data_IF_262277892315
#
_entry.id   IF_262277892315
#
_cell.length_a   1.000
_cell.length_b   1.000
_cell.length_c   1.000
_cell.angle_alpha   90.00
_cell.angle_beta   90.00
_cell.angle_gamma   90.00
#
_symmetry.space_group_name_H-M   'P 1'
#
loop_
_entity.id
_entity.type
_entity.pdbx_description
1 polymer ?
#
# COMPACT_ATOMS: atom_id res chain seq x y z
N UNK A 1 -22.69 2.81 9.40
CA UNK A 1 -21.56 3.90 8.37
C UNK A 1 -21.07 3.09 6.94
N UNK A 2 -21.86 3.58 5.87
CA UNK A 2 -21.32 2.94 4.73
C UNK A 2 -20.20 2.82 4.04
N UNK A 3 -19.39 1.88 3.59
CA UNK A 3 -18.03 2.11 3.49
C UNK A 3 -18.79 2.26 1.71
N UNK A 4 -17.50 3.53 1.26
CA UNK A 4 -17.91 3.90 0.01
C UNK A 4 -16.17 3.39 -0.61
N UNK A 5 -16.54 2.25 -1.50
CA UNK A 5 -15.77 1.41 -2.00
C UNK A 5 -14.94 2.43 -3.08
N UNK A 6 -15.28 3.47 -3.91
CA UNK A 6 -14.53 3.90 -4.20
C UNK A 6 -13.47 4.69 -3.53
N UNK A 7 -13.77 5.57 -2.11
CA UNK A 7 -13.00 6.07 -1.18
C UNK A 7 -11.83 5.45 -0.37
N UNK A 8 -12.23 3.72 -0.62
CA UNK A 8 -11.26 2.48 -0.21
C UNK A 8 -10.59 2.11 -0.89
N UNK A 9 -10.63 2.18 -2.64
CA UNK A 9 -9.59 2.22 -3.40
C UNK A 9 -8.48 3.34 -3.61
N UNK A 10 -9.47 4.45 -3.51
CA UNK A 10 -8.59 5.60 -4.10
C UNK A 10 -7.33 5.79 -2.78
N UNK A 11 -7.97 5.35 -1.61
CA UNK A 11 -7.15 5.53 -0.19
C UNK A 11 -6.12 4.67 -0.48
N UNK A 12 -6.02 3.37 -0.95
CA UNK A 12 -5.70 2.22 -0.62
C UNK A 12 -4.21 3.04 -1.71
N UNK A 13 -4.45 3.49 -3.40
CA UNK A 13 -3.43 3.13 -4.72
C UNK A 13 -2.85 4.48 -3.99
N UNK A 14 -3.72 5.91 -3.40
CA UNK A 14 -2.39 6.68 -2.65
C UNK A 14 -1.71 6.43 -1.82
N UNK A 15 -1.55 5.54 -0.76
CA UNK A 15 -1.21 5.11 0.13
C UNK A 15 0.07 4.10 -0.28
N UNK A 16 -0.29 3.18 -1.32
CA UNK A 16 0.62 2.52 -1.72
C UNK A 16 1.78 3.09 -3.00
N UNK A 17 1.14 3.91 -3.47
CA UNK A 17 1.64 5.41 -4.73
C UNK A 17 3.09 5.90 -3.22
N UNK A 18 2.54 6.29 -2.28
CA UNK A 18 3.67 6.65 -1.79
C UNK A 18 4.79 6.34 -1.32
N UNK A 19 4.27 4.63 -0.49
CA UNK A 19 5.37 3.96 -0.33
C UNK A 19 6.25 3.51 -1.09
N UNK A 20 5.69 3.34 -2.96
CA UNK A 20 6.63 3.57 -3.42
C UNK A 20 7.62 4.65 -4.18
N UNK A 21 7.27 5.58 -3.39
CA UNK A 21 7.93 7.05 -3.63
C UNK A 21 7.48 7.25 -5.37
N UNK A 22 6.41 6.93 -5.49
CA UNK A 22 5.65 7.23 -7.10
C UNK A 22 4.69 9.17 -6.72
N UNK A 23 5.35 9.91 -7.36
CA UNK A 23 4.22 10.91 -7.73
C UNK A 23 3.24 10.53 -8.29
N UNK A 24 2.01 11.36 -8.34
CA UNK A 24 0.74 11.07 -9.41
C UNK A 24 1.08 11.18 -10.69
N UNK A 25 1.82 12.45 -10.75
CA UNK A 25 2.10 12.26 -12.56
C UNK A 25 3.18 11.03 -13.01
N UNK A 26 4.02 10.79 -11.86
CA UNK A 26 5.14 9.53 -12.22
C UNK A 26 3.72 8.00 -12.80
N UNK A 27 3.10 7.79 -11.54
CA UNK A 27 1.93 6.92 -11.88
C UNK A 27 0.62 6.86 -13.17
N UNK A 28 0.35 7.69 -13.11
CA UNK A 28 -0.10 8.58 -14.46
C UNK A 28 0.47 8.04 -15.61
N UNK A 29 1.76 8.21 -15.34
CA UNK A 29 2.45 7.99 -16.99
C UNK A 29 2.09 6.31 -17.00
N UNK A 30 3.13 5.90 -16.22
CA UNK A 30 2.79 4.31 -16.40
C UNK A 30 1.28 3.78 -16.42
N UNK A 31 0.62 3.77 -16.19
CA UNK A 31 -0.82 3.71 -16.26
C UNK A 31 -1.34 4.02 -17.73
N UNK A 32 -0.63 5.05 -17.98
CA UNK A 32 -1.23 5.75 -19.15
C UNK A 32 -2.03 6.05 -18.92
N UNK A 33 -2.54 7.12 -18.28
CA UNK A 33 -4.16 7.97 -18.11
C UNK A 33 -3.56 9.12 -17.71
N UNK A 34 -4.34 10.37 -17.60
CA UNK A 34 -4.20 11.57 -17.53
C UNK A 34 -3.94 11.68 -16.12
N UNK A 35 -3.26 12.65 -15.19
CA UNK A 35 -3.18 12.99 -13.82
C UNK A 35 -4.97 13.23 -13.08
N UNK A 36 -5.36 13.93 -13.74
CA UNK A 36 -6.75 14.07 -13.72
C UNK A 36 -7.67 13.57 -12.95
N UNK A 37 -7.60 12.12 -14.24
CA UNK A 37 -7.73 10.79 -13.99
C UNK A 37 -7.74 10.36 -13.15
N UNK A 38 -6.20 9.57 -12.20
CA UNK A 38 -6.21 9.59 -11.53
C UNK A 38 -6.17 10.39 -10.65
N UNK A 39 -6.20 11.45 -10.48
CA UNK A 39 -7.02 12.15 -8.84
C UNK A 39 -8.32 11.75 -8.68
N UNK A 40 -9.00 12.05 -9.34
CA UNK A 40 -10.09 11.50 -9.41
C UNK A 40 -10.30 10.10 -8.86
N UNK A 41 -9.88 9.26 -8.91
CA UNK A 41 -9.64 7.96 -8.58
C UNK A 41 -8.97 7.92 -6.86
N UNK A 42 -8.29 8.37 -6.50
CA UNK A 42 -7.42 8.47 -5.64
C UNK A 42 -7.94 9.71 -4.27
N UNK A 43 -9.37 10.23 -5.04
CA UNK A 43 -10.00 11.06 -4.01
C UNK A 43 -11.34 10.62 -3.74
N UNK A 44 -11.76 9.25 -4.24
CA UNK A 44 -12.96 8.55 -4.82
C UNK A 44 -13.68 9.19 -4.69
N UNK A 45 -13.53 9.69 -6.12
CA UNK A 45 -14.95 10.91 -6.88
C UNK A 45 -15.01 10.17 -8.19
N UNK A 46 -14.15 9.18 -8.53
CA UNK A 46 -14.49 8.46 -9.87
C UNK A 46 -13.88 6.87 -9.62
N UNK A 47 -14.13 6.02 -10.06
CA UNK A 47 -13.57 4.75 -10.56
C UNK A 47 -12.80 4.30 -11.14
N UNK A 48 -12.00 2.99 -11.18
CA UNK A 48 -11.01 2.52 -12.20
C UNK A 48 -12.00 1.59 -13.21
N UNK A 49 -11.78 1.79 -14.14
CA UNK A 49 -12.01 0.15 -15.26
C UNK A 49 -11.53 -0.72 -15.10
N UNK A 50 -11.53 -1.82 -15.28
CA UNK A 50 -10.97 -3.53 -14.99
C UNK A 50 -9.36 -3.27 -15.45
N UNK A 51 -9.65 -2.90 -16.40
CA UNK A 51 -8.29 -2.51 -17.23
C UNK A 51 -7.28 -1.51 -16.41
N UNK A 52 -7.80 -0.69 -15.82
CA UNK A 52 -6.92 0.35 -14.82
C UNK A 52 -6.94 -0.37 -13.21
N UNK A 53 -7.56 -1.17 -12.97
CA UNK A 53 -7.09 -1.64 -11.98
C UNK A 53 -6.07 -3.05 -12.29
N UNK A 54 -6.19 -3.85 -13.13
CA UNK A 54 -5.20 -4.69 -13.57
C UNK A 54 -3.80 -4.16 -13.97
N UNK A 55 -3.78 -3.18 -14.53
CA UNK A 55 -2.68 -2.00 -14.82
C UNK A 55 -1.80 -1.49 -13.33
N UNK A 56 -2.89 -0.79 -12.32
CA UNK A 56 -2.39 -0.80 -11.57
C UNK A 56 -1.66 -1.93 -10.49
N UNK A 57 -2.70 -2.71 -10.39
CA UNK A 57 -2.14 -4.10 -9.31
C UNK A 57 -0.61 -4.29 -10.42
N UNK A 58 -0.28 -4.66 -11.21
CA UNK A 58 0.93 -4.54 -12.38
C UNK A 58 2.03 -3.49 -11.74
N UNK A 59 1.73 -2.13 -11.64
CA UNK A 59 2.57 -1.04 -11.64
C UNK A 59 3.12 -1.31 -10.52
N UNK A 60 2.08 -0.85 -9.35
CA UNK A 60 1.87 -1.25 -8.22
C UNK A 60 2.44 -2.43 -7.39
N UNK A 61 2.94 -3.24 -7.89
CA UNK A 61 3.26 -4.60 -7.30
C UNK A 61 2.05 -5.19 -6.14
N UNK A 62 1.55 -4.88 -6.30
CA UNK A 62 0.65 -5.44 -5.23
C UNK A 62 -0.80 -6.60 -5.81
N UNK A 63 -2.10 -7.35 -4.94
CA UNK A 63 -3.02 -7.80 -5.50
C UNK A 63 -4.05 -7.10 -5.88
N UNK A 64 -5.36 -7.38 -6.20
CA UNK A 64 -6.09 -6.67 -5.88
C UNK A 64 -6.92 -7.05 -4.70
N UNK A 65 -6.56 -7.67 -3.94
CA UNK A 65 -6.93 -7.71 -2.82
C UNK A 65 -6.48 -6.43 -1.65
N UNK A 66 -5.08 -6.33 -2.05
CA UNK A 66 -4.43 -5.02 -1.50
C UNK A 66 -5.06 -3.32 -1.60
N UNK A 67 -5.73 -3.42 -2.95
CA UNK A 67 -6.60 -2.80 -3.74
C UNK A 67 -7.69 -1.90 -2.68
N UNK A 68 -8.41 -3.42 -2.59
CA UNK A 68 -9.32 -3.07 -1.49
C UNK A 68 -9.16 -3.64 -0.14
N UNK A 69 -8.18 -3.39 -0.01
CA UNK A 69 -8.13 -3.74 2.27
C UNK A 69 -8.56 -2.47 2.40
N UNK A 70 -9.73 -3.06 3.58
CA UNK A 70 -10.27 -1.86 4.69
C UNK A 70 -9.38 -1.74 5.51
N UNK A 71 -8.78 -0.52 5.63
CA UNK A 71 -8.09 0.26 6.71
C UNK A 71 -8.80 0.36 8.16
N UNK A 72 -8.43 -0.39 8.73
CA UNK A 72 -9.43 -0.98 10.62
C UNK A 72 -8.02 -1.50 11.60
N UNK A 73 -8.66 -1.28 12.43
CA UNK A 73 -7.80 -2.43 13.63
C UNK A 73 -7.21 -3.60 13.39
N UNK A 74 -7.60 -4.34 12.12
CA UNK A 74 -7.32 -5.67 11.64
C UNK A 74 -6.01 -5.63 11.10
N UNK A 75 -5.81 -4.00 10.54
CA UNK A 75 -4.69 -4.30 9.27
C UNK A 75 -3.58 -4.12 10.58
N UNK A 76 -3.29 -3.30 11.74
CA UNK A 76 -2.43 -3.56 12.56
C UNK A 76 -1.85 -4.62 13.00
N UNK A 77 -3.13 -5.46 13.23
CA UNK A 77 -2.72 -6.86 13.81
C UNK A 77 -2.18 -8.24 12.37
N UNK A 78 -2.64 -7.52 11.17
CA UNK A 78 -1.59 -7.96 9.68
C UNK A 78 -0.07 -7.50 9.99
N UNK A 79 -0.07 -6.44 9.98
CA UNK A 79 1.30 -5.44 10.27
C UNK A 79 2.11 -6.39 10.81
N UNK A 80 1.64 -6.25 12.47
CA UNK A 80 2.08 -7.23 13.46
C UNK A 80 2.64 -8.39 12.79
N UNK A 81 1.66 -9.15 12.56
CA UNK A 81 1.89 -10.42 11.68
C UNK A 81 2.82 -10.77 10.57
N UNK A 82 2.89 -9.98 9.84
CA UNK A 82 4.13 -9.61 8.65
C UNK A 82 5.80 -9.36 9.84
N UNK A 83 5.17 -8.51 10.58
CA UNK A 83 7.19 -8.15 11.43
C UNK A 83 7.21 -9.28 12.07
N UNK A 84 6.62 -10.43 12.90
CA UNK A 84 6.98 -11.15 13.32
C UNK A 84 7.27 -12.59 12.54
N UNK A 85 6.87 -12.22 11.57
CA UNK A 85 7.55 -13.13 9.98
C UNK A 85 8.23 -13.13 10.11
N UNK A 86 8.97 -11.91 9.56
CA UNK A 86 10.55 -10.92 9.38
C UNK A 86 11.73 -11.46 10.52
N UNK A 87 10.82 -11.05 11.45
CA UNK A 87 11.69 -11.39 12.50
C UNK A 87 12.37 -12.85 12.84
N UNK A 88 11.12 -13.38 12.45
CA UNK A 88 11.49 -15.18 12.61
C UNK A 88 12.74 -16.01 11.26
N UNK A 89 12.88 -14.38 10.55
CA UNK A 89 13.62 -14.94 9.30
C UNK A 89 14.99 -14.67 9.41
N UNK A 90 15.06 -13.30 10.23
CA UNK A 90 16.72 -13.08 10.82
C UNK A 90 17.05 -13.74 12.15
N UNK A 91 16.33 -14.54 12.44
CA UNK A 91 16.57 -15.27 13.90
C UNK A 91 18.06 -15.99 14.54
N UNK A 92 18.84 -16.33 13.54
CA UNK A 92 20.01 -16.73 13.19
C UNK A 92 21.41 -15.53 12.60
N UNK A 93 20.89 -14.58 12.25
CA UNK A 93 21.73 -13.36 12.15
C UNK A 93 21.72 -12.47 13.71
N UNK A 94 22.85 -12.97 13.67
CA UNK A 94 23.26 -11.65 15.06
C UNK A 94 23.17 -10.23 14.60
N UNK A 95 24.34 -9.78 13.47
CA UNK A 95 24.08 -8.63 13.20
C UNK A 95 23.08 -7.83 12.95
N UNK A 96 22.02 -8.47 12.34
CA UNK A 96 20.51 -7.99 12.15
C UNK A 96 19.53 -8.08 13.40
N UNK A 97 19.67 -8.66 13.65
CA UNK A 97 18.73 -8.68 15.58
C UNK A 97 19.62 -7.61 16.41
N UNK A 98 20.70 -7.67 16.45
CA UNK A 98 21.73 -6.51 17.18
C UNK A 98 20.81 -4.98 16.65
N UNK A 99 21.38 -4.89 15.12
CA UNK A 99 20.54 -3.73 14.74
C UNK A 99 18.81 -3.12 14.90
N UNK A 100 18.36 -4.22 14.47
CA UNK A 100 16.49 -3.87 14.99
C UNK A 100 16.20 -3.94 15.95
N UNK A 101 16.99 -4.13 17.30
CA UNK A 101 17.38 -3.97 18.69
C UNK A 101 17.50 -2.49 19.07
N UNK A 102 18.36 -1.83 18.19
CA UNK A 102 18.73 -0.84 18.30
C UNK A 102 17.74 0.62 17.61
N UNK A 103 16.94 0.08 16.67
CA UNK A 103 15.97 0.80 16.04
C UNK A 103 14.74 0.27 17.01
N UNK A 104 14.43 -0.46 17.64
CA UNK A 104 13.29 -0.85 18.41
C UNK A 104 13.37 0.07 19.68
N UNK A 105 14.72 0.47 20.01
CA UNK A 105 14.69 0.73 21.34
C UNK A 105 14.63 2.72 20.74
N UNK A 106 14.81 2.78 19.72
CA UNK A 106 14.30 3.97 19.31
C UNK A 106 12.91 4.56 19.34
N UNK A 107 11.81 3.64 19.04
CA UNK A 107 10.64 3.60 18.81
C UNK A 107 9.62 3.71 20.09
N UNK A 108 10.36 2.74 21.55
CA UNK A 108 9.81 3.04 22.69
C UNK A 108 9.91 4.18 23.37
#
# INVERSE_FOLDING_TARGET
MEENICKILGNNIKKIRKTKNLTQSKLAELLGIEIKSLSLIETGKGFASAKTLENLAKVLDVTATDLFAISDKKSNEIIYRKIIHQIKSIKNDTSKLETLEIILKGLI
#
